data_IF_854331220017
#
_entry.id   IF_854331220017
#
_cell.length_a   1.000
_cell.length_b   1.000
_cell.length_c   1.000
_cell.angle_alpha   90.00
_cell.angle_beta   90.00
_cell.angle_gamma   90.00
#
_symmetry.space_group_name_H-M   'P 1'
#
loop_
_entity.id
_entity.type
_entity.pdbx_description
1 polymer ?
#
# COMPACT_ATOMS: atom_id res chain seq x y z
N UNK A 1 -0.12 12.74 -18.38
CA UNK A 1 -0.73 11.93 -19.84
C UNK A 1 -0.65 11.05 -20.30
N UNK A 2 -1.97 10.88 -20.86
CA UNK A 2 -2.65 9.69 -21.61
C UNK A 2 -2.65 9.74 -23.11
N UNK A 3 -1.54 9.94 -24.08
CA UNK A 3 -1.75 9.98 -25.15
C UNK A 3 -3.12 9.35 -25.96
N UNK A 4 -3.81 9.80 -26.64
CA UNK A 4 -4.67 9.12 -27.77
C UNK A 4 -3.61 8.39 -28.63
N UNK A 5 -5.06 7.12 -29.24
CA UNK A 5 -4.36 6.25 -30.09
C UNK A 5 -3.10 7.21 -31.45
N UNK A 6 -4.09 7.81 -31.98
CA UNK A 6 -3.44 9.05 -33.03
C UNK A 6 -1.73 9.37 -32.44
N UNK A 7 -2.04 10.48 -31.35
CA UNK A 7 -0.72 11.17 -30.65
C UNK A 7 -0.03 9.90 -30.56
N UNK A 8 -0.24 8.46 -30.32
CA UNK A 8 0.64 7.65 -29.56
C UNK A 8 1.23 6.93 -31.06
N UNK A 9 0.87 6.75 -32.11
CA UNK A 9 0.99 6.42 -33.40
C UNK A 9 1.96 7.72 -34.17
N UNK A 10 1.36 9.14 -34.03
CA UNK A 10 2.70 9.98 -34.59
C UNK A 10 3.75 10.06 -33.89
N UNK A 11 3.53 9.49 -32.49
CA UNK A 11 4.89 9.43 -31.72
C UNK A 11 5.67 9.02 -32.09
N UNK A 12 5.56 7.16 -31.92
CA UNK A 12 6.19 6.61 -32.67
C UNK A 12 6.83 6.30 -34.02
N UNK A 13 5.92 7.19 -34.70
CA UNK A 13 6.32 7.25 -36.19
C UNK A 13 7.62 8.29 -35.97
N UNK A 14 7.48 9.12 -35.25
CA UNK A 14 8.55 10.77 -35.05
C UNK A 14 9.76 9.80 -34.63
N UNK A 15 9.80 9.07 -33.60
CA UNK A 15 11.24 8.16 -33.12
C UNK A 15 11.28 6.95 -33.92
N UNK A 16 11.14 6.92 -35.09
CA UNK A 16 11.49 5.73 -36.10
C UNK A 16 10.87 4.58 -35.89
N UNK A 17 9.91 4.30 -35.18
CA UNK A 17 8.91 2.90 -35.19
C UNK A 17 7.69 3.42 -35.25
N UNK A 18 7.18 2.96 -36.92
CA UNK A 18 6.16 3.05 -37.51
C UNK A 18 5.39 1.99 -37.53
N UNK A 19 4.06 2.15 -36.75
CA UNK A 19 3.18 0.98 -36.15
C UNK A 19 2.23 1.31 -36.95
N UNK A 20 1.13 -0.28 -36.84
CA UNK A 20 -0.19 0.05 -37.41
C UNK A 20 -1.11 0.22 -36.02
N UNK A 21 -2.44 0.33 -36.60
CA UNK A 21 -3.85 0.40 -35.14
C UNK A 21 -3.66 -0.37 -34.47
N UNK A 22 -3.80 -1.98 -34.86
CA UNK A 22 -4.17 -3.07 -34.80
C UNK A 22 -2.68 -3.79 -34.03
N UNK A 23 -1.35 -3.48 -33.90
CA UNK A 23 -0.29 -3.76 -33.45
C UNK A 23 0.08 -3.06 -32.49
N UNK A 24 -0.26 -1.71 -31.95
CA UNK A 24 -0.61 -0.90 -31.12
C UNK A 24 -1.56 -1.31 -29.91
N UNK A 25 -2.75 -1.54 -30.48
CA UNK A 25 -3.58 -2.60 -29.29
C UNK A 25 -3.23 -3.70 -28.85
N UNK A 26 -2.40 -4.43 -30.04
CA UNK A 26 -1.76 -5.58 -29.16
C UNK A 26 -0.90 -5.48 -28.44
N UNK A 27 0.24 -4.76 -28.54
CA UNK A 27 1.45 -4.26 -27.62
C UNK A 27 0.41 -3.60 -26.02
N UNK A 28 -0.51 -2.45 -26.45
CA UNK A 28 -1.15 -2.22 -25.01
C UNK A 28 -2.01 -3.13 -24.51
N UNK A 29 -2.94 -4.04 -25.02
CA UNK A 29 -3.10 -5.57 -24.40
C UNK A 29 -2.25 -6.44 -23.85
N UNK A 30 -1.50 -6.22 -24.04
CA UNK A 30 0.30 -6.99 -23.18
C UNK A 30 0.59 -6.55 -22.04
N UNK A 31 1.42 -4.98 -22.62
CA UNK A 31 1.33 -4.34 -21.63
C UNK A 31 0.25 -4.28 -20.31
N UNK A 32 -0.30 -4.13 -20.38
CA UNK A 32 -1.83 -4.00 -19.38
C UNK A 32 -1.90 -5.45 -18.75
N UNK A 33 -1.79 -5.92 -19.52
CA UNK A 33 -1.59 -7.96 -19.06
C UNK A 33 -0.93 -7.99 -17.67
N UNK A 34 0.87 -7.61 -18.63
CA UNK A 34 1.87 -7.78 -17.70
C UNK A 34 1.63 -6.45 -16.46
N UNK A 35 1.47 -5.32 -16.60
CA UNK A 35 0.82 -4.47 -15.45
C UNK A 35 0.11 -5.19 -14.65
N UNK A 36 -0.74 -5.38 -15.08
CA UNK A 36 -1.97 -6.57 -13.98
C UNK A 36 -1.01 -7.68 -13.09
N UNK A 37 -0.52 -8.57 -14.01
CA UNK A 37 0.35 -9.55 -13.36
C UNK A 37 1.30 -8.62 -12.20
N UNK A 38 2.26 -8.08 -12.60
CA UNK A 38 2.88 -7.20 -11.74
C UNK A 38 2.31 -6.68 -10.31
N UNK A 39 1.11 -6.32 -10.52
CA UNK A 39 0.37 -5.50 -9.78
C UNK A 39 -0.26 -6.71 -8.60
N UNK A 40 -0.42 -7.89 -9.21
CA UNK A 40 -0.95 -8.59 -8.52
C UNK A 40 0.19 -9.65 -7.60
N UNK A 41 1.42 -9.49 -8.37
CA UNK A 41 3.27 -10.13 -7.50
C UNK A 41 3.27 -9.14 -6.59
N UNK A 42 2.93 -8.11 -6.49
CA UNK A 42 3.26 -7.10 -5.49
C UNK A 42 2.45 -7.12 -4.27
N UNK A 43 0.96 -7.12 -4.70
CA UNK A 43 -0.37 -7.70 -3.92
C UNK A 43 0.00 -8.91 -2.62
N UNK A 44 0.40 -9.92 -3.73
CA UNK A 44 0.94 -11.25 -2.61
C UNK A 44 1.52 -10.89 -1.32
N UNK A 45 2.84 -10.05 -2.15
CA UNK A 45 3.84 -9.72 -0.82
C UNK A 45 3.55 -8.14 0.55
N UNK A 46 2.13 -7.72 -0.06
CA UNK A 46 1.63 -6.67 0.91
C UNK A 46 1.28 -6.98 2.06
N UNK A 47 0.76 -8.26 2.64
CA UNK A 47 0.36 -8.39 3.95
C UNK A 47 1.66 -8.41 5.00
N UNK A 48 2.79 -8.71 4.48
CA UNK A 48 3.74 -9.11 4.99
C UNK A 48 4.43 -7.71 5.14
N UNK A 49 4.70 -6.88 4.06
CA UNK A 49 5.07 -5.37 4.15
C UNK A 49 4.43 -4.62 4.64
N UNK A 50 2.89 -4.62 5.05
CA UNK A 50 2.26 -4.09 6.09
C UNK A 50 2.40 -4.40 7.50
N UNK A 51 2.48 -5.74 8.07
CA UNK A 51 3.29 -6.01 9.09
C UNK A 51 4.59 -5.79 9.71
N UNK A 52 4.98 -5.89 8.77
CA UNK A 52 7.01 -5.51 8.91
C UNK A 52 6.73 -4.38 9.20
N UNK A 53 6.01 -2.88 8.72
CA UNK A 53 5.59 -1.30 8.48
C UNK A 53 5.06 -1.76 9.96
N UNK A 54 4.03 -2.09 10.61
CA UNK A 54 3.45 -1.43 12.03
C UNK A 54 4.31 -1.80 12.45
N UNK A 55 5.09 -3.07 12.93
CA UNK A 55 6.37 -3.16 13.64
C UNK A 55 7.67 -2.23 13.70
N UNK A 56 7.74 -1.96 12.53
CA UNK A 56 9.04 -0.79 12.53
C UNK A 56 8.51 0.42 13.14
N UNK A 57 7.29 0.94 13.15
CA UNK A 57 5.81 2.28 13.53
C UNK A 57 6.39 2.35 15.35
N UNK A 58 6.28 0.65 15.67
CA UNK A 58 6.10 0.88 16.84
C UNK A 58 7.49 0.79 17.67
N UNK A 59 8.48 0.13 16.88
CA UNK A 59 9.86 0.46 17.64
C UNK A 59 10.21 2.05 17.70
N UNK A 60 9.73 2.50 16.45
CA UNK A 60 10.31 4.10 16.21
C UNK A 60 9.49 4.71 17.33
N UNK A 61 8.17 4.63 17.85
CA UNK A 61 7.19 4.93 18.83
C UNK A 61 8.38 4.64 20.25
N UNK A 62 8.51 3.62 20.61
CA UNK A 62 8.90 3.06 21.60
C UNK A 62 10.21 4.00 21.62
N UNK A 63 10.95 4.17 20.72
CA UNK A 63 12.71 4.56 21.11
C UNK A 63 12.27 5.56 20.94
N UNK A 64 11.22 6.63 20.63
CA UNK A 64 11.03 8.28 20.86
C UNK A 64 10.75 8.29 21.77
N UNK A 65 10.05 7.43 22.42
CA UNK A 65 9.24 7.93 24.56
C UNK A 65 10.98 8.03 25.06
N UNK A 66 11.38 6.94 24.56
CA UNK A 66 12.94 6.23 25.41
C UNK A 66 13.50 7.25 25.41
N UNK A 67 14.13 8.15 24.17
CA UNK A 67 14.34 9.33 23.63
C UNK A 67 14.15 11.05 24.68
N UNK A 68 12.62 10.51 24.51
CA UNK A 68 12.34 11.76 25.21
C UNK A 68 12.62 12.00 26.72
N UNK A 69 12.19 10.84 27.23
CA UNK A 69 12.67 10.79 28.67
C UNK A 69 13.67 11.02 29.16
N UNK A 70 14.82 10.63 28.62
CA UNK A 70 16.01 10.89 28.61
C UNK A 70 16.75 12.54 27.99
N UNK A 71 15.50 12.74 27.28
CA UNK A 71 15.47 14.55 27.08
C UNK A 71 15.77 15.43 28.30
N UNK A 72 16.34 16.39 28.12
CA UNK A 72 16.65 17.10 29.29
C UNK A 72 16.18 18.57 28.71
N UNK A 73 16.02 19.47 27.57
CA UNK A 73 15.47 20.69 26.65
C UNK A 73 14.06 19.99 26.57
N UNK A 74 13.27 21.19 26.97
CA UNK A 74 12.02 21.29 27.04
C UNK A 74 11.19 21.66 25.32
N UNK A 75 12.38 22.05 24.90
CA UNK A 75 12.38 22.42 23.31
C UNK A 75 12.33 21.11 22.34
N UNK A 76 13.31 20.25 22.77
CA UNK A 76 12.75 18.90 21.82
C UNK A 76 12.11 17.60 22.31
N UNK A 77 11.80 17.98 23.82
CA UNK A 77 10.72 17.16 23.96
C UNK A 77 9.37 17.30 23.18
N UNK A 78 8.98 18.86 23.35
CA UNK A 78 7.93 19.01 22.21
C UNK A 78 7.84 18.85 20.61
N UNK A 79 9.27 18.62 20.23
CA UNK A 79 9.35 18.49 18.94
C UNK A 79 8.94 16.83 18.91
N UNK A 80 9.42 16.15 19.44
CA UNK A 80 9.34 14.79 19.71
C UNK A 80 7.84 14.42 19.84
N UNK A 81 7.33 15.10 20.99
CA UNK A 81 5.51 14.65 20.92
C UNK A 81 4.99 15.18 19.38
N UNK A 82 5.53 16.16 18.66
CA UNK A 82 4.70 16.38 17.27
C UNK A 82 4.51 16.15 16.55
N UNK A 83 6.24 14.92 16.43
CA UNK A 83 6.72 13.81 15.69
C UNK A 83 5.65 12.31 15.89
N UNK A 84 5.54 11.91 17.11
CA UNK A 84 5.13 10.93 17.51
C UNK A 84 3.19 11.36 17.37
N UNK A 85 2.68 12.65 17.30
CA UNK A 85 1.76 12.88 16.70
C UNK A 85 1.55 12.70 15.51
N UNK A 86 2.49 13.20 14.51
CA UNK A 86 2.41 12.86 13.07
C UNK A 86 2.25 12.04 12.73
N UNK A 87 3.13 10.30 13.42
CA UNK A 87 3.29 9.03 13.55
C UNK A 87 2.03 8.32 13.36
N UNK A 88 1.00 9.04 14.09
CA UNK A 88 -0.40 7.93 14.74
C UNK A 88 -1.08 7.83 13.22
N UNK A 89 -1.12 9.00 12.61
CA UNK A 89 -2.31 7.98 11.23
C UNK A 89 -2.08 7.33 10.63
N UNK A 90 -0.45 7.20 10.36
CA UNK A 90 0.01 5.58 10.05
C UNK A 90 -0.14 5.25 10.63
N UNK A 91 0.25 4.39 11.90
CA UNK A 91 -0.29 3.66 12.64
C UNK A 91 -2.14 3.40 11.98
N UNK A 92 -2.54 3.91 12.60
CA UNK A 92 -3.95 3.93 12.41
C UNK A 92 -4.61 3.23 10.99
N UNK A 93 -3.96 3.86 9.89
CA UNK A 93 -4.17 3.44 8.57
C UNK A 93 -3.85 1.95 8.39
N UNK A 94 -2.40 1.14 8.70
CA UNK A 94 -2.19 -0.02 8.79
C UNK A 94 -2.93 -0.71 9.65
N UNK A 95 -3.54 -0.34 10.82
CA UNK A 95 -4.48 -0.76 11.59
C UNK A 95 -5.66 -1.30 11.40
N UNK A 96 -6.06 -0.29 10.20
CA UNK A 96 -7.33 -0.68 9.88
C UNK A 96 -7.15 -1.37 8.66
N UNK A 97 -6.39 -1.52 7.73
CA UNK A 97 -5.91 -2.13 6.18
C UNK A 97 -6.27 -3.55 7.06
N UNK A 98 -5.58 -3.92 7.69
CA UNK A 98 -5.15 -5.18 8.48
C UNK A 98 -6.22 -5.62 9.32
N UNK A 99 -6.96 -4.98 9.77
CA UNK A 99 -8.84 -5.33 10.08
C UNK A 99 -9.49 -6.12 9.59
N UNK A 100 -9.43 -5.19 8.35
CA UNK A 100 -10.24 -5.57 7.08
C UNK A 100 -9.90 -7.07 6.41
N UNK A 101 -8.62 -7.44 6.73
CA UNK A 101 -8.34 -8.59 5.67
C UNK A 101 -8.29 -9.70 6.85
N UNK A 102 -8.09 -9.12 8.33
CA UNK A 102 -8.34 -10.08 9.24
C UNK A 102 -9.84 -10.59 9.31
N UNK A 103 -11.14 -9.69 8.93
CA UNK A 103 -12.28 -9.68 8.86
C UNK A 103 -12.66 -10.37 8.06
N UNK A 104 -11.91 -10.49 6.76
CA UNK A 104 -11.92 -11.31 5.77
C UNK A 104 -11.93 -12.42 5.97
N UNK A 105 -10.66 -12.82 6.71
CA UNK A 105 -9.83 -14.30 6.70
C UNK A 105 -10.86 -14.77 7.56
N UNK A 106 -11.36 -14.22 8.94
CA UNK A 106 -12.52 -15.05 9.54
C UNK A 106 -13.59 -15.34 9.41
N UNK A 107 -14.03 -14.53 8.27
CA UNK A 107 -15.23 -14.90 7.31
C UNK A 107 -15.14 -15.85 6.70
N UNK A 108 -14.56 -16.11 5.75
CA UNK A 108 -13.85 -17.05 5.45
C UNK A 108 -13.51 -18.51 5.75
N UNK A 109 -12.97 -18.05 7.23
CA UNK A 109 -12.59 -19.49 7.77
C UNK A 109 -14.19 -19.74 8.55
N UNK A 110 -14.65 -19.41 8.48
CA UNK A 110 -16.05 -19.47 9.54
C UNK A 110 -16.83 -20.02 8.89
N UNK A 111 -17.07 -19.78 7.40
CA UNK A 111 -17.92 -20.07 6.30
C UNK A 111 -17.38 -21.34 5.73
N UNK A 112 -16.25 -21.75 5.56
CA UNK A 112 -15.50 -23.05 5.36
C UNK A 112 -15.89 -23.86 6.53
N UNK A 113 -16.18 -23.59 7.80
CA UNK A 113 -16.33 -24.42 9.23
C UNK A 113 -17.93 -24.46 9.35
N UNK A 114 -18.78 -23.72 9.03
CA UNK A 114 -19.88 -23.88 9.18
C UNK A 114 -20.17 -23.29 10.50
N UNK A 115 -19.40 -22.44 10.82
CA UNK A 115 -19.42 -21.69 11.91
C UNK A 115 -19.92 -20.23 11.82
N UNK A 116 -21.12 -19.75 13.23
CA UNK A 116 -21.54 -18.72 12.99
C UNK A 116 -20.49 -17.85 14.15
N UNK A 117 -19.95 -16.63 13.62
CA UNK A 117 -19.52 -15.84 14.81
C UNK A 117 -19.79 -14.88 15.18
N UNK A 118 -19.37 -14.08 16.26
CA UNK A 118 -20.06 -12.42 16.35
C UNK A 118 -19.26 -11.35 15.83
N UNK A 119 -19.87 -10.69 14.82
CA UNK A 119 -19.22 -9.70 14.18
C UNK A 119 -18.23 -8.83 15.53
N UNK A 120 -17.03 -8.79 15.49
CA UNK A 120 -16.09 -7.49 15.79
C UNK A 120 -17.10 -6.58 16.10
N UNK A 121 -16.95 -5.79 17.31
CA UNK A 121 -17.42 -4.64 17.22
C UNK A 121 -16.90 -3.28 16.38
N UNK A 122 -17.77 -2.54 16.00
CA UNK A 122 -17.59 -1.42 15.32
C UNK A 122 -17.08 -0.32 16.48
#
# INVERSE_FOLDING_TARGET
>A
MRFSEKESLAYMKLKNHEMVASSYYRILGRVEAETRKRLYEICKTMKERHLERIEELDLIKKEMWIQYHKENVPRFKVRTLKELRELQPYISAYDESTQGILEDAIKQFAHEKNLNLPTLGT
#
